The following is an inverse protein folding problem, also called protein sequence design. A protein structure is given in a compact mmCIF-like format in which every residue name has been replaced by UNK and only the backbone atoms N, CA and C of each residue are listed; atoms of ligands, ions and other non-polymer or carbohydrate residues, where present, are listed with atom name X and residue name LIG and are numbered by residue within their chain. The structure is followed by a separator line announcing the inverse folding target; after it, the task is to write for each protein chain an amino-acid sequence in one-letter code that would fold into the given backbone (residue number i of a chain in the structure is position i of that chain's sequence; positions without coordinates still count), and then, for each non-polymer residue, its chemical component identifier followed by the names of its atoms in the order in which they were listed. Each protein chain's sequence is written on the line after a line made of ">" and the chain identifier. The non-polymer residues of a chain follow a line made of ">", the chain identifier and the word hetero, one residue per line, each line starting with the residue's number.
data_IF_580335298846
#
_entry.id   IF_580335298846
#
_cell.length_a   1.000
_cell.length_b   1.000
_cell.length_c   1.000
_cell.angle_alpha   90.00
_cell.angle_beta   90.00
_cell.angle_gamma   90.00
#
_symmetry.space_group_name_H-M   'P 1'
#
loop_
_entity.id
_entity.type
_entity.pdbx_description
1 polymer ?
#
# COMPACT_ATOMS: atom_id res chain seq x y z
N UNK A 1 -12.92 -2.81 2.81
CA UNK A 1 -13.17 -2.00 1.82
C UNK A 1 -12.00 -2.47 0.41
N UNK A 2 -12.79 -2.82 -0.68
CA UNK A 2 -12.05 -3.61 -1.51
C UNK A 2 -12.26 -2.51 -2.80
N UNK A 3 -10.85 -2.89 -3.57
CA UNK A 3 -10.71 -2.17 -4.97
C UNK A 3 -10.12 -2.59 -5.44
N UNK A 4 -10.41 -2.70 -7.08
CA UNK A 4 -9.69 -3.63 -7.68
C UNK A 4 -8.03 -3.00 -7.85
N UNK A 5 -7.23 -3.78 -7.88
CA UNK A 5 -5.82 -3.28 -8.21
C UNK A 5 -5.79 -2.26 -9.68
N UNK A 6 -4.67 -1.58 -9.78
CA UNK A 6 -5.05 -0.78 -10.81
C UNK A 6 -5.94 0.25 -11.15
N UNK A 7 -7.02 0.28 -10.10
CA UNK A 7 -8.45 1.23 -10.73
C UNK A 7 -7.60 2.88 -9.73
N UNK A 8 -8.58 4.15 -9.62
CA UNK A 8 -7.77 5.18 -9.71
C UNK A 8 -8.75 5.34 -8.11
N UNK A 9 -7.45 5.85 -7.22
CA UNK A 9 -7.84 5.80 -5.92
C UNK A 9 -8.68 7.16 -5.96
N UNK A 10 -10.14 7.23 -4.88
CA UNK A 10 -10.55 8.06 -4.57
C UNK A 10 -10.54 8.68 -3.21
N UNK A 11 -10.11 8.00 -2.29
CA UNK A 11 -10.02 8.06 -1.04
C UNK A 11 -11.15 8.86 -0.21
N UNK A 12 -12.23 8.82 -0.75
CA UNK A 12 -13.83 8.99 -0.62
C UNK A 12 -14.06 10.03 -1.22
N UNK A 13 -13.61 10.81 -1.99
CA UNK A 13 -14.10 11.81 -3.04
C UNK A 13 -14.77 11.47 -3.72
N UNK A 14 -15.58 12.65 -3.96
CA UNK A 14 -16.16 12.48 -5.54
C UNK A 14 -15.54 12.17 -6.44
N UNK A 15 -14.67 12.73 -6.68
CA UNK A 15 -13.64 12.29 -8.10
C UNK A 15 -12.18 11.32 -7.65
N UNK A 16 -12.07 10.62 -8.61
CA UNK A 16 -10.99 9.64 -8.00
C UNK A 16 -9.77 10.81 -8.30
N UNK A 17 -8.54 10.53 -8.04
CA UNK A 17 -7.35 11.20 -8.03
C UNK A 17 -6.46 10.70 -9.12
N UNK A 18 -6.43 11.68 -10.16
CA UNK A 18 -5.67 10.98 -11.30
C UNK A 18 -4.02 10.77 -10.97
N UNK A 19 -3.69 9.33 -11.77
CA UNK A 19 -2.70 8.95 -11.79
C UNK A 19 -2.18 8.18 -10.22
N UNK A 20 -3.36 8.13 -9.23
CA UNK A 20 -3.38 7.26 -8.30
C UNK A 20 -3.76 6.01 -8.27
N UNK A 21 -3.46 4.99 -7.62
CA UNK A 21 -3.59 3.79 -8.26
C UNK A 21 -3.86 2.71 -6.98
N UNK A 22 -4.62 2.17 -6.55
CA UNK A 22 -5.13 0.93 -5.22
C UNK A 22 -4.25 0.17 -5.71
N UNK A 23 -3.99 -0.67 -5.05
CA UNK A 23 -2.74 -1.92 -4.94
C UNK A 23 -3.18 -2.73 -3.44
N UNK A 24 -3.80 -3.55 -3.95
CA UNK A 24 -3.39 -4.36 -2.44
C UNK A 24 -4.76 -3.76 -1.31
N UNK A 25 -5.70 -3.43 -2.05
CA UNK A 25 -7.20 -3.32 -1.02
C UNK A 25 -7.79 -4.78 -1.18
N UNK A 26 -7.83 -5.96 -0.96
CA UNK A 26 -8.64 -7.35 -1.58
C UNK A 26 -9.71 -7.30 0.13
N UNK A 27 -10.61 -8.33 -0.69
CA UNK A 27 -12.14 -8.87 -0.06
C UNK A 27 -12.07 -10.04 0.63
N UNK A 28 -12.21 -10.39 1.40
CA UNK A 28 -12.67 -11.90 1.48
C UNK A 28 -13.24 -12.83 0.88
N UNK A 29 -13.98 -12.45 0.09
CA UNK A 29 -14.89 -13.34 -1.30
C UNK A 29 -14.74 -13.34 -2.63
N UNK A 30 -13.19 -11.96 -3.13
CA UNK A 30 -12.68 -12.11 -4.12
C UNK A 30 -11.45 -12.48 -4.35
N UNK A 31 -11.79 -13.49 -5.48
CA UNK A 31 -10.47 -14.07 -5.88
C UNK A 31 -9.27 -13.23 -6.24
N UNK A 32 -7.83 -13.35 -5.65
CA UNK A 32 -6.81 -11.96 -6.10
C UNK A 32 -5.87 -12.87 -6.88
N UNK A 33 -5.17 -12.49 -7.64
CA UNK A 33 -3.71 -13.61 -8.02
C UNK A 33 -2.84 -14.10 -7.41
N UNK A 34 -2.23 -14.95 -7.09
CA UNK A 34 -1.65 -15.64 -6.53
C UNK A 34 -0.17 -16.41 -7.35
N UNK A 35 0.51 -16.04 -6.66
CA UNK A 35 1.99 -16.53 -7.18
C UNK A 35 2.90 -16.09 -6.08
N UNK A 36 3.83 -17.47 -6.20
CA UNK A 36 5.10 -17.13 -5.09
C UNK A 36 5.54 -15.54 -5.33
N UNK A 37 5.61 -14.61 -4.75
CA UNK A 37 6.93 -13.61 -4.56
C UNK A 37 8.38 -13.92 -3.80
N UNK A 38 8.91 -13.02 -4.59
CA UNK A 38 10.34 -13.36 -4.04
C UNK A 38 10.65 -13.00 -2.52
N UNK A 39 11.32 -13.44 -2.25
CA UNK A 39 11.71 -13.14 -0.48
C UNK A 39 12.09 -11.70 -0.40
N UNK A 40 12.81 -11.26 -1.76
CA UNK A 40 13.56 -10.08 -1.86
C UNK A 40 12.66 -8.65 -2.08
N UNK A 41 11.83 -9.45 -2.52
CA UNK A 41 10.15 -8.49 -2.91
C UNK A 41 9.46 -7.83 -1.37
N UNK A 42 9.52 -9.03 -0.64
CA UNK A 42 9.04 -9.31 1.04
C UNK A 42 9.73 -8.38 1.90
N UNK A 43 11.21 -8.70 1.63
CA UNK A 43 12.36 -7.41 2.74
C UNK A 43 12.30 -6.10 2.06
N UNK A 44 11.86 -6.20 0.57
CA UNK A 44 11.98 -4.65 0.01
C UNK A 44 10.64 -3.86 1.02
N UNK A 45 9.54 -4.51 0.95
CA UNK A 45 8.29 -4.26 1.09
C UNK A 45 8.07 -4.08 3.00
N UNK A 46 8.87 -4.86 3.57
CA UNK A 46 9.35 -4.56 4.81
C UNK A 46 10.28 -3.36 5.13
N UNK A 47 10.95 -3.39 4.38
CA UNK A 47 12.27 -2.08 4.38
C UNK A 47 10.99 -0.88 4.23
N UNK A 48 10.61 -0.52 3.11
CA UNK A 48 9.50 0.21 2.81
C UNK A 48 8.45 0.42 3.92
N UNK A 49 7.64 -0.32 4.88
CA UNK A 49 7.11 -0.23 6.21
C UNK A 49 7.64 0.09 7.56
N UNK A 50 8.54 -0.17 7.42
CA UNK A 50 9.31 -0.10 8.94
C UNK A 50 10.48 0.58 9.12
N UNK A 51 11.33 0.82 8.02
CA UNK A 51 12.59 1.48 7.88
C UNK A 51 12.16 3.13 8.42
N UNK A 52 12.64 3.85 9.02
CA UNK A 52 12.14 5.24 9.32
C UNK A 52 13.15 6.00 8.05
N UNK A 53 13.89 6.02 7.14
CA UNK A 53 13.80 6.33 6.06
C UNK A 53 12.42 6.52 5.08
N UNK A 54 11.96 5.40 4.93
CA UNK A 54 10.83 5.49 4.16
C UNK A 54 9.26 5.77 4.95
N UNK A 55 9.52 6.40 6.29
CA UNK A 55 8.43 7.18 6.70
C UNK A 55 7.53 8.20 6.15
N UNK A 56 8.10 9.17 5.60
CA UNK A 56 7.69 9.92 4.77
C UNK A 56 6.23 9.59 3.28
N UNK A 57 7.21 8.38 2.99
CA UNK A 57 6.00 7.92 2.15
C UNK A 57 4.81 7.03 3.11
N UNK A 58 4.62 7.25 3.98
CA UNK A 58 3.36 6.61 4.99
C UNK A 58 2.33 7.87 5.15
N UNK A 59 0.99 8.00 5.16
CA UNK A 59 0.09 8.77 5.09
C UNK A 59 -1.26 7.91 6.12
N UNK A 60 -1.95 8.72 6.74
CA UNK A 60 -3.18 8.12 7.06
C UNK A 60 -4.21 9.53 6.64
N UNK A 61 -5.45 8.41 6.23
CA UNK A 61 -7.02 8.93 5.99
C UNK A 61 -7.64 8.55 6.96
N UNK A 62 -8.75 9.57 7.08
CA UNK A 62 -9.81 9.09 8.52
C UNK A 62 -10.54 7.96 8.44
N UNK A 63 -9.71 6.89 7.92
CA UNK A 63 -10.77 5.72 7.88
C UNK A 63 -10.74 4.12 8.79
N UNK A 64 -10.20 4.24 10.02
CA UNK A 64 -9.93 3.33 11.11
C UNK A 64 -8.58 2.31 10.68
N UNK A 65 -8.81 1.25 11.39
CA UNK A 65 -7.71 0.48 11.00
C UNK A 65 -8.49 -0.70 10.45
N UNK A 66 -7.25 -1.10 9.13
CA UNK A 66 -7.90 -2.18 8.08
C UNK A 66 -7.63 -3.63 8.75
N UNK A 67 -8.79 -4.60 8.77
CA UNK A 67 -8.47 -6.06 9.59
C UNK A 67 -8.52 -6.65 7.76
N UNK A 68 -7.41 -7.69 7.88
CA UNK A 68 -7.36 -8.62 6.90
C UNK A 68 -8.92 -9.19 6.97
N UNK A 69 -9.16 -9.33 5.39
CA UNK A 69 -10.64 -9.39 5.46
C UNK A 69 -11.10 -10.84 4.65
N UNK A 70 -9.68 -11.75 4.60
CA UNK A 70 -9.72 -12.96 4.21
C UNK A 70 -9.01 -13.86 5.32
N UNK A 71 -8.60 -13.44 6.66
CA UNK A 71 -8.39 -14.39 7.45
C UNK A 71 -10.01 -14.56 8.05
N UNK A 72 -9.92 -15.60 8.84
CA UNK A 72 -11.28 -16.07 9.75
C UNK A 72 -11.32 -15.50 11.35
N UNK A 73 -9.91 -15.05 11.32
CA UNK A 73 -10.29 -14.46 12.65
C UNK A 73 -10.42 -12.88 13.11
N UNK A 74 -11.14 -12.40 12.31
CA UNK A 74 -11.29 -10.85 12.66
C UNK A 74 -10.26 -9.84 13.01
N UNK A 75 -8.72 -10.19 13.09
CA UNK A 75 -8.48 -9.71 14.09
C UNK A 75 -7.33 -8.26 13.40
N UNK A 76 -6.70 -7.83 14.61
CA UNK A 76 -5.39 -6.80 14.20
C UNK A 76 -4.73 -7.69 13.61
N UNK A 77 -3.90 -7.43 12.30
CA UNK A 77 -3.00 -7.88 12.07
C UNK A 77 -1.90 -7.21 12.51
N UNK A 78 -0.54 -7.87 12.91
CA UNK A 78 0.56 -7.46 13.20
C UNK A 78 1.47 -8.57 12.62
N UNK A 79 2.73 -7.65 12.66
CA UNK A 79 4.44 -8.57 11.99
C UNK A 79 5.49 -8.04 12.68
N UNK A 80 6.06 -9.13 13.14
CA UNK A 80 7.17 -8.81 13.61
C UNK A 80 8.90 -8.95 13.17
N UNK A 81 8.98 -7.00 13.27
CA UNK A 81 10.85 -7.01 12.29
C UNK A 81 11.52 -7.16 13.52
N UNK A 82 12.79 -7.39 13.61
CA UNK A 82 13.55 -6.82 14.61
C UNK A 82 13.24 -7.23 16.23
N UNK A 83 12.23 -8.29 16.13
CA UNK A 83 11.56 -8.50 17.73
C UNK A 83 10.47 -7.27 18.01
N UNK A 84 10.17 -6.43 17.02
CA UNK A 84 9.18 -5.27 17.83
C UNK A 84 8.17 -5.75 16.72
N UNK A 85 6.71 -6.15 17.51
CA UNK A 85 5.64 -6.01 16.85
C UNK A 85 4.76 -4.98 16.60
N UNK A 86 4.78 -4.91 15.12
CA UNK A 86 3.86 -3.75 14.63
C UNK A 86 2.72 -3.75 13.78
N UNK A 87 1.81 -2.90 13.92
CA UNK A 87 0.32 -3.61 13.72
C UNK A 87 0.49 -2.55 12.28
N UNK A 88 -0.14 -3.99 11.60
CA UNK A 88 -0.17 -3.33 9.80
C UNK A 88 -2.13 -2.90 9.61
N UNK A 89 -2.58 -2.31 8.83
CA UNK A 89 -3.70 -2.01 7.99
C UNK A 89 -3.92 -0.18 8.80
N UNK A 90 -3.18 0.11 9.61
CA UNK A 90 -3.30 1.69 9.82
C UNK A 90 -2.65 2.58 9.25
N UNK A 91 -1.84 2.33 8.94
CA UNK A 91 -1.54 3.76 7.54
C UNK A 91 -1.63 2.84 5.73
N UNK A 92 -1.68 4.17 5.17
CA UNK A 92 -1.27 3.92 3.32
C UNK A 92 0.00 4.53 3.46
N UNK A 93 0.66 3.56 1.97
CA UNK A 93 1.58 3.33 1.53
C UNK A 93 1.78 4.12 0.45
N UNK A 94 2.68 5.62 -0.03
CA UNK A 94 2.51 5.98 -1.58
C UNK A 94 3.53 5.63 -2.16
N UNK A 95 3.85 4.67 -2.76
CA UNK A 95 5.06 4.52 -3.56
C UNK A 95 4.96 5.31 -4.99
N UNK A 96 5.60 5.58 -5.45
CA UNK A 96 6.10 6.02 -6.73
C UNK A 96 6.45 5.22 -7.49
N UNK A 97 5.44 5.79 -8.90
CA UNK A 97 5.70 4.74 -9.70
C UNK A 97 6.83 5.03 -10.58
N UNK A 98 7.55 3.96 -11.44
CA UNK A 98 8.20 4.23 -12.27
C UNK A 98 8.08 5.28 -13.67
N UNK A 99 6.56 5.50 -13.80
CA UNK A 99 6.22 6.49 -14.37
C UNK A 99 5.68 8.06 -13.28
N UNK A 100 6.80 9.07 -14.37
CA UNK A 100 6.60 10.29 -13.34
C UNK A 100 5.20 10.80 -12.92
N UNK A 101 4.65 11.24 -11.81
CA UNK A 101 3.26 12.00 -11.64
C UNK A 101 2.22 10.87 -11.35
N UNK A 102 2.84 9.32 -11.00
CA UNK A 102 1.97 8.31 -11.01
C UNK A 102 2.19 7.60 -9.54
N UNK A 103 1.44 7.49 -8.72
CA UNK A 103 1.59 6.54 -7.71
C UNK A 103 0.48 5.48 -7.05
N UNK A 104 1.31 4.52 -6.65
CA UNK A 104 0.16 3.30 -6.23
C UNK A 104 -0.13 3.49 -4.51
N UNK A 105 -1.28 3.43 -4.11
CA UNK A 105 -1.88 3.92 -3.02
C UNK A 105 -1.86 2.20 -2.46
N UNK A 106 -1.40 1.44 -1.24
CA UNK A 106 -1.68 0.31 -0.62
C UNK A 106 -1.96 0.52 0.66
N UNK A 107 -3.00 -0.21 1.54
CA UNK A 107 -2.46 0.08 2.80
C UNK A 107 -1.48 -1.06 3.32
N UNK A 108 -0.77 -0.44 4.60
CA UNK A 108 0.36 -1.51 4.97
C UNK A 108 -0.33 -2.91 4.87
N UNK A 109 -1.22 -3.14 5.24
CA UNK A 109 -1.66 -4.70 5.04
C UNK A 109 -1.55 -5.67 3.58
N UNK A 110 -0.69 -4.91 3.21
CA UNK A 110 -0.61 -5.07 1.14
C UNK A 110 0.54 -6.57 1.88
N UNK A 111 1.62 -6.40 3.08
CA UNK A 111 2.68 -6.84 3.39
C UNK A 111 1.99 -8.60 3.73
N UNK A 112 1.00 -8.60 4.84
CA UNK A 112 0.25 -9.87 5.06
C UNK A 112 -0.21 -10.47 4.09
N UNK A 113 -0.67 -9.74 2.99
CA UNK A 113 -1.38 -10.45 1.53
C UNK A 113 -0.38 -10.79 1.00
N UNK A 114 0.47 -10.44 0.65
CA UNK A 114 1.75 -10.79 -0.26
C UNK A 114 2.72 -12.17 0.98
N UNK A 115 2.19 -11.96 2.41
CA UNK A 115 3.81 -12.77 2.75
C UNK A 115 3.22 -13.81 3.41
N UNK A 116 1.22 -14.19 3.90
CA UNK A 116 0.60 -14.75 4.18
C UNK A 116 -0.54 -15.75 3.10
N UNK A 117 -0.79 -14.69 2.62
CA UNK A 117 -2.46 -15.04 1.32
C UNK A 117 -1.42 -15.13 0.10
N UNK A 118 -0.05 -15.24 -0.44
CA UNK A 118 0.48 -15.38 -1.41
C UNK A 118 -0.31 -14.47 -2.59
N UNK A 119 -0.56 -13.61 -2.38
CA UNK A 119 -1.06 -12.37 -3.29
C UNK A 119 -0.47 -11.67 -3.84
N UNK A 120 -0.36 -11.61 -5.50
CA UNK A 120 0.46 -11.30 -6.18
C UNK A 120 0.49 -10.13 -6.55
N UNK A 121 1.01 -8.39 -5.91
CA UNK A 121 0.82 -7.36 -6.77
C UNK A 121 1.34 -7.20 -8.26
N UNK A 122 0.32 -6.36 -8.67
CA UNK A 122 0.84 -5.95 -10.17
C UNK A 122 2.05 -5.86 -10.54
N UNK A 123 2.52 -6.41 -11.51
CA UNK A 123 3.97 -6.05 -11.86
C UNK A 123 4.31 -4.61 -12.24
N UNK A 124 3.78 -3.59 -11.68
CA UNK A 124 4.69 -2.13 -12.00
C UNK A 124 4.21 -1.95 -10.70
N UNK A 125 3.82 -2.37 -9.82
CA UNK A 125 4.19 -1.75 -8.37
C UNK A 125 5.39 -2.75 -8.12
N UNK A 126 5.47 -4.07 -8.25
CA UNK A 126 6.86 -4.85 -7.75
C UNK A 126 8.01 -4.10 -8.24
N UNK A 127 8.12 -4.00 -9.67
CA UNK A 127 9.01 -3.03 -10.75
C UNK A 127 9.73 -1.53 -9.96
N UNK A 128 8.17 -0.79 -9.31
CA UNK A 128 8.82 0.32 -9.04
C UNK A 128 9.24 0.24 -7.28
N UNK A 129 8.92 -0.50 -6.96
CA UNK A 129 8.96 -0.96 -5.23
C UNK A 129 10.63 -1.73 -5.40
N UNK A 130 10.53 -2.09 -6.32
CA UNK A 130 12.28 -2.76 -6.37
C UNK A 130 13.10 -1.45 -6.97
N UNK A 131 12.52 -0.86 -7.38
CA UNK A 131 13.67 0.61 -8.33
C UNK A 131 13.57 1.59 -7.07
N UNK A 132 12.70 1.39 -5.83
CA UNK A 132 12.78 2.32 -4.49
C UNK A 132 14.44 2.30 -3.60
N UNK A 133 14.97 3.34 -3.82
CA UNK A 133 15.98 3.57 -2.47
C UNK A 133 15.54 4.49 -1.92
N UNK A 134 16.54 5.14 -0.26
CA UNK A 134 16.08 5.96 0.10
C UNK A 134 16.36 7.41 -0.15
N UNK A 135 16.90 7.83 -0.92
CA UNK A 135 16.57 9.20 -1.50
C UNK A 135 15.90 9.40 -2.33
N UNK A 136 14.97 8.21 -3.04
CA UNK A 136 13.53 8.16 -3.63
C UNK A 136 12.92 8.68 -2.59
N UNK A 137 12.74 8.65 -1.08
CA UNK A 137 11.45 8.92 -0.77
C UNK A 137 10.57 9.86 -0.93
N UNK A 138 9.73 10.27 -0.81
CA UNK A 138 8.34 11.04 -1.15
C UNK A 138 8.26 11.63 -0.10
N UNK A 139 7.14 12.64 0.19
CA UNK A 139 6.34 13.34 1.33
C UNK A 139 4.57 12.62 0.87
N UNK A 140 4.34 11.47 1.03
CA UNK A 140 3.21 11.46 1.19
C UNK A 140 2.07 12.45 0.84
N UNK A 141 2.28 12.40 2.09
CA UNK A 141 1.13 14.03 2.79
C UNK A 141 1.18 14.99 2.14
N UNK A 142 1.76 15.13 1.66
CA UNK A 142 2.42 16.31 0.58
C UNK A 142 1.76 16.10 -0.52
N UNK A 143 2.57 15.52 -1.18
CA UNK A 143 1.86 14.82 -2.61
C UNK A 143 -0.13 14.48 -2.59
N UNK A 144 -0.62 13.81 -1.81
CA UNK A 144 -1.82 13.67 -1.50
C UNK A 144 -2.69 14.71 -1.11
N UNK A 145 -2.27 15.37 -0.47
CA UNK A 145 -2.84 17.12 -0.20
C UNK A 145 -3.06 17.94 -1.52
N UNK A 146 -1.74 17.91 -1.64
CA UNK A 146 -1.76 18.91 -3.23
C UNK A 146 -2.57 18.16 -4.43
N UNK A 147 -2.78 16.76 -4.69
CA UNK A 147 -3.72 15.79 -5.37
C UNK A 147 -5.27 16.05 -4.90
N UNK A 148 -5.69 16.28 -3.92
CA UNK A 148 -6.98 16.67 -3.44
C UNK A 148 -7.11 17.94 -3.47
N UNK A 149 -6.28 18.49 -2.98
CA UNK A 149 -6.58 20.55 -3.77
C UNK A 149 -7.05 20.62 -5.04
N UNK A 150 -5.87 20.12 -5.99
CA UNK A 150 -6.20 20.39 -7.40
C UNK A 150 -7.32 19.38 -7.87
N UNK A 151 -7.88 18.36 -6.86
CA UNK A 151 -9.24 17.71 -7.79
C UNK A 151 -10.53 18.58 -7.15
N UNK A 152 -10.40 19.11 -6.39
CA UNK A 152 -11.80 19.77 -5.98
C UNK A 152 -11.70 21.60 -6.94
N UNK A 153 -11.18 21.66 -7.47
CA UNK A 153 -11.06 23.04 -8.65
C UNK A 153 -12.00 22.54 -9.59
#
# INVERSE_FOLDING_TARGET
>A
MEYGDMTLFCADLANPLAGFFNVGWLGGKTKFPEASVLDSDIEQLKSLIFLPAFRSCHFRISRGFASCPVCNDGGLVTSVIHGETRMLGDFLILLPSLKRGEYFVSPSLILHYVEFHGYKPPKMYIDSLRALNEGDAISAASIFNDAVSNNAG
#
